data_IF_686300778203
#
_entry.id   IF_686300778203
#
_cell.length_a   1.000
_cell.length_b   1.000
_cell.length_c   1.000
_cell.angle_alpha   90.00
_cell.angle_beta   90.00
_cell.angle_gamma   90.00
#
_symmetry.space_group_name_H-M   'P 1'
#
loop_
_entity.id
_entity.type
_entity.pdbx_description
1 polymer ?
#
# COMPACT_ATOMS: atom_id res chain seq x y z
N UNK A 1 10.47 22.61 -4.71
CA UNK A 1 11.46 21.82 -4.44
C UNK A 1 10.63 21.16 -3.22
N UNK A 2 10.13 19.90 -3.40
CA UNK A 2 9.19 19.51 -2.48
C UNK A 2 9.98 19.12 -1.09
N UNK A 3 9.44 19.76 -0.10
CA UNK A 3 9.87 19.48 1.30
C UNK A 3 9.59 18.50 1.68
N UNK A 4 11.26 17.46 1.87
CA UNK A 4 11.10 15.87 1.47
C UNK A 4 10.61 16.21 4.03
N UNK A 5 9.31 15.65 4.06
CA UNK A 5 8.94 15.38 5.37
C UNK A 5 9.95 14.52 6.11
N UNK A 6 11.45 14.99 6.67
CA UNK A 6 11.71 14.64 7.44
C UNK A 6 11.40 13.48 8.92
N UNK A 7 11.00 12.23 8.58
CA UNK A 7 10.44 11.20 9.51
C UNK A 7 11.29 11.46 10.75
N UNK A 8 10.46 11.92 11.69
CA UNK A 8 10.77 12.71 13.11
C UNK A 8 10.81 10.86 13.76
N UNK A 9 11.24 9.58 13.41
CA UNK A 9 10.99 8.61 14.30
C UNK A 9 12.10 8.95 15.50
N UNK A 10 12.00 9.52 15.96
CA UNK A 10 12.95 9.67 17.64
C UNK A 10 12.86 8.79 18.82
N UNK A 11 13.70 8.07 19.00
CA UNK A 11 13.40 6.93 20.43
C UNK A 11 13.51 5.51 19.84
N UNK A 12 13.47 5.46 18.73
CA UNK A 12 13.55 3.90 18.29
C UNK A 12 14.72 3.40 18.36
N UNK A 13 14.94 2.10 18.57
CA UNK A 13 16.17 1.11 18.68
C UNK A 13 16.13 0.86 17.02
N UNK A 14 17.66 0.28 16.77
CA UNK A 14 17.59 0.00 15.93
C UNK A 14 16.50 -1.32 15.14
N UNK A 15 16.49 -2.02 15.93
CA UNK A 15 15.74 -3.24 15.55
C UNK A 15 13.99 -2.93 14.82
N UNK A 16 13.50 -1.98 15.95
CA UNK A 16 11.77 -1.33 15.91
C UNK A 16 12.35 -0.33 14.81
N UNK A 17 12.87 -0.38 13.58
CA UNK A 17 13.06 1.23 12.91
C UNK A 17 12.88 0.35 11.77
N UNK A 18 13.80 -1.49 11.54
CA UNK A 18 13.90 -1.65 10.47
C UNK A 18 12.44 -2.39 10.12
N UNK A 19 11.72 -3.30 11.41
CA UNK A 19 10.54 -3.69 11.61
C UNK A 19 10.07 -2.65 10.63
N UNK A 20 9.47 -1.45 11.19
CA UNK A 20 8.74 -0.46 10.80
C UNK A 20 8.95 0.11 9.07
N UNK A 21 10.44 -0.06 8.81
CA UNK A 21 10.44 0.27 7.28
C UNK A 21 10.14 -1.21 6.40
N UNK A 22 10.15 -2.57 7.52
CA UNK A 22 9.33 -3.12 6.29
C UNK A 22 8.27 -3.09 6.25
N UNK A 23 7.46 -2.88 7.43
CA UNK A 23 5.95 -2.47 7.32
C UNK A 23 5.21 -1.74 6.39
N UNK A 24 6.24 -0.52 6.43
CA UNK A 24 5.84 0.06 5.07
C UNK A 24 5.82 -0.07 3.91
N UNK A 25 7.32 -0.90 3.72
CA UNK A 25 7.49 -1.27 2.30
C UNK A 25 6.31 -2.16 1.96
N UNK A 26 5.60 -3.34 2.99
CA UNK A 26 4.94 -4.06 2.58
C UNK A 26 3.07 -3.84 2.38
N UNK A 27 3.13 -2.69 3.15
CA UNK A 27 1.71 -1.52 3.00
C UNK A 27 1.65 -0.96 1.93
N UNK A 28 2.68 -0.41 1.17
CA UNK A 28 2.96 -0.01 0.17
C UNK A 28 2.57 -0.95 -1.11
N UNK A 29 3.52 -1.96 -0.82
CA UNK A 29 3.13 -3.04 -1.71
C UNK A 29 1.25 -3.49 -1.98
N UNK A 30 1.28 -3.57 -0.57
CA UNK A 30 -0.63 -4.00 -0.62
C UNK A 30 -1.49 -2.94 -1.35
N UNK A 31 -0.73 -2.00 -1.14
CA UNK A 31 -1.74 -0.19 -1.99
C UNK A 31 -1.78 -0.66 -3.70
N UNK A 32 -0.73 -1.00 -3.89
CA UNK A 32 -0.47 -0.93 -5.10
C UNK A 32 -1.43 -2.41 -5.85
N UNK A 33 -0.91 -3.61 -5.26
CA UNK A 33 -2.20 -4.46 -5.10
C UNK A 33 -3.54 -3.91 -5.62
N UNK A 34 -4.53 -3.34 -4.54
CA UNK A 34 -5.47 -3.41 -4.27
C UNK A 34 -5.70 -2.17 -5.49
N UNK A 35 -4.95 -0.61 -5.59
CA UNK A 35 -4.84 -0.36 -7.17
C UNK A 35 -4.97 -0.62 -8.48
N UNK A 36 -4.06 -1.37 -8.78
CA UNK A 36 -3.98 -2.28 -9.91
C UNK A 36 -5.23 -3.57 -10.56
N UNK A 37 -5.92 -3.64 -9.41
CA UNK A 37 -6.56 -4.64 -9.72
C UNK A 37 -7.79 -3.44 -9.77
N UNK A 38 -8.46 -2.50 -9.44
CA UNK A 38 -9.31 -1.62 -9.64
C UNK A 38 -9.18 -0.75 -10.71
N UNK A 39 -8.01 -0.49 -11.37
CA UNK A 39 -7.59 -0.05 -12.49
C UNK A 39 -7.85 -1.11 -13.77
N UNK A 40 -7.20 -2.27 -13.23
CA UNK A 40 -7.36 -2.94 -14.58
C UNK A 40 -8.86 -3.48 -14.53
N UNK A 41 -9.63 -3.84 -13.70
CA UNK A 41 -11.08 -4.06 -13.68
C UNK A 41 -11.80 -2.59 -14.21
N UNK A 42 -11.62 -1.06 -14.01
CA UNK A 42 -12.38 -0.40 -14.24
C UNK A 42 -11.96 -0.19 -15.83
N UNK A 43 -10.64 -0.48 -16.35
CA UNK A 43 -10.66 -0.73 -17.75
C UNK A 43 -11.28 -1.40 -19.04
N UNK A 44 -11.63 -2.40 -18.02
CA UNK A 44 -12.37 -3.62 -18.53
C UNK A 44 -13.66 -3.75 -19.16
N UNK A 45 -14.53 -3.15 -17.38
CA UNK A 45 -15.92 -3.47 -17.67
C UNK A 45 -16.35 -1.79 -17.07
N UNK A 46 -15.45 -1.21 -17.17
CA UNK A 46 -15.98 0.75 -16.79
C UNK A 46 -16.94 0.67 -15.60
N UNK A 47 -16.29 -0.17 -14.91
CA UNK A 47 -17.22 0.00 -13.37
C UNK A 47 -16.27 -0.17 -12.46
N UNK A 48 -16.63 0.16 -11.17
CA UNK A 48 -15.62 0.53 -9.85
C UNK A 48 -15.91 -1.08 -9.46
N UNK A 49 -14.39 -1.78 -8.69
CA UNK A 49 -14.08 -2.40 -7.93
C UNK A 49 -14.50 -2.38 -6.83
N UNK A 50 -15.30 -2.52 -6.01
CA UNK A 50 -15.29 -2.75 -4.73
C UNK A 50 -14.84 -3.23 -3.79
N UNK A 51 -14.76 -3.02 -2.11
CA UNK A 51 -13.54 -3.16 -1.31
C UNK A 51 -13.90 -5.13 -1.19
N UNK A 52 -15.04 -5.40 -1.34
CA UNK A 52 -15.48 -7.09 -0.75
C UNK A 52 -15.12 -7.67 -2.06
N UNK A 53 -15.27 -7.31 -3.46
CA UNK A 53 -14.47 -8.01 -4.46
C UNK A 53 -13.32 -8.08 -4.72
N UNK A 54 -12.16 -6.60 -4.43
CA UNK A 54 -11.19 -6.90 -4.63
C UNK A 54 -10.34 -7.61 -3.50
N UNK A 55 -11.20 -7.18 -2.16
CA UNK A 55 -10.43 -8.53 -0.92
C UNK A 55 -10.34 -9.99 -1.65
N UNK A 56 -11.32 -10.51 -2.03
CA UNK A 56 -11.11 -11.98 -2.64
C UNK A 56 -9.85 -11.66 -3.80
N UNK A 57 -9.82 -11.15 -4.53
CA UNK A 57 -8.56 -11.13 -5.70
C UNK A 57 -7.36 -11.06 -5.05
N UNK A 58 -7.58 -9.75 -4.09
CA UNK A 58 -5.97 -10.02 -3.25
C UNK A 58 -5.42 -10.52 -2.27
N UNK A 59 -6.09 -11.81 -2.23
CA UNK A 59 -6.03 -13.00 -1.04
C UNK A 59 -5.39 -14.19 -2.62
N UNK A 60 -5.76 -14.54 -3.52
CA UNK A 60 -5.00 -15.05 -4.19
C UNK A 60 -3.65 -15.47 -4.43
#
# INVERSE_FOLDING_TARGET
MYFCIKQQLNGLTKEEYLTLRELCHIAKNMYNVGLYNVRQYYFEHKEFLNYEKNYHLAKT
#
